data_IF_775738076626
#
_entry.id   IF_775738076626
#
_cell.length_a   1.000
_cell.length_b   1.000
_cell.length_c   1.000
_cell.angle_alpha   90.00
_cell.angle_beta   90.00
_cell.angle_gamma   90.00
#
_symmetry.space_group_name_H-M   'P 1'
#
loop_
_entity.id
_entity.type
_entity.pdbx_description
1 polymer ?
#
# COMPACT_ATOMS: atom_id res chain seq x y z
N UNK A 1 12.36 -3.63 -7.11
CA UNK A 1 12.99 -3.50 -8.25
C UNK A 1 14.37 -3.83 -8.07
N UNK A 2 15.28 -4.27 -9.52
CA UNK A 2 16.51 -4.47 -9.64
C UNK A 2 17.30 -3.43 -10.17
N UNK A 3 18.18 -2.77 -9.20
CA UNK A 3 19.29 -1.69 -9.73
C UNK A 3 20.81 -2.18 -10.02
N UNK A 4 21.03 -1.33 -10.47
CA UNK A 4 23.05 -1.37 -10.91
C UNK A 4 23.13 -0.36 -10.66
N UNK A 5 23.94 -0.40 -9.35
CA UNK A 5 24.98 0.48 -8.43
C UNK A 5 26.04 1.41 -9.32
N UNK A 6 25.71 2.24 -9.74
CA UNK A 6 26.57 3.73 -10.17
C UNK A 6 27.78 4.27 -9.79
N UNK A 7 28.55 4.92 -10.70
CA UNK A 7 29.59 5.45 -10.14
C UNK A 7 28.86 6.59 -9.28
N UNK A 8 29.51 7.12 -8.23
CA UNK A 8 29.22 8.48 -7.01
C UNK A 8 27.85 7.72 -6.60
N UNK A 9 26.96 6.47 -6.01
CA UNK A 9 26.19 6.22 -5.48
C UNK A 9 26.51 6.12 -3.98
N UNK A 10 25.33 6.24 -3.18
CA UNK A 10 25.31 6.01 -1.89
C UNK A 10 24.42 5.21 -1.23
N UNK A 11 24.10 4.02 0.18
CA UNK A 11 23.17 3.99 0.10
C UNK A 11 22.00 4.80 0.37
N UNK A 12 22.74 5.99 0.80
CA UNK A 12 21.63 7.30 0.98
C UNK A 12 21.25 7.57 -0.47
N UNK A 13 21.90 7.86 -1.76
CA UNK A 13 21.49 8.68 -2.33
C UNK A 13 20.75 7.80 -2.93
N UNK A 14 20.74 6.43 -2.91
CA UNK A 14 19.65 5.32 -3.31
C UNK A 14 18.95 5.73 -2.70
N UNK A 15 18.62 5.51 -1.05
CA UNK A 15 17.57 5.34 -0.38
C UNK A 15 16.54 6.80 -0.94
N UNK A 16 17.16 7.96 -0.72
CA UNK A 16 16.42 9.08 -1.35
C UNK A 16 15.75 9.33 -2.74
N UNK A 17 16.61 8.66 -3.73
CA UNK A 17 15.77 8.16 -4.93
C UNK A 17 14.91 7.28 -5.22
N UNK A 18 14.90 6.24 -4.32
CA UNK A 18 13.88 5.29 -4.60
C UNK A 18 12.76 5.69 -3.59
N UNK A 19 13.14 6.76 -2.33
CA UNK A 19 11.57 6.60 -0.99
C UNK A 19 11.87 5.62 -0.21
N UNK A 20 12.79 4.16 0.02
CA UNK A 20 13.34 3.35 1.07
C UNK A 20 14.25 3.27 1.41
N UNK A 21 13.78 3.44 2.78
CA UNK A 21 14.89 3.29 4.00
C UNK A 21 15.95 2.41 3.91
N UNK A 22 17.49 2.97 4.29
CA UNK A 22 18.94 2.59 4.42
C UNK A 22 18.57 0.97 4.66
N UNK A 23 18.19 0.76 5.65
CA UNK A 23 17.95 -0.54 6.63
C UNK A 23 17.23 -1.61 5.83
N UNK A 24 15.92 -1.02 4.93
CA UNK A 24 15.50 -2.01 4.26
C UNK A 24 16.21 -2.38 2.92
N UNK A 25 16.91 -1.16 2.72
CA UNK A 25 18.08 -1.86 1.28
C UNK A 25 18.85 -2.98 1.94
N UNK A 26 19.41 -2.55 3.15
CA UNK A 26 20.51 -3.60 4.24
C UNK A 26 19.91 -4.56 4.13
N UNK A 27 18.93 -4.72 4.74
CA UNK A 27 18.50 -5.95 4.58
C UNK A 27 17.76 -7.03 3.56
N UNK A 28 17.18 -6.33 3.01
CA UNK A 28 16.75 -6.95 1.22
C UNK A 28 18.41 -7.59 0.79
N UNK A 29 18.95 -6.85 0.48
CA UNK A 29 20.00 -7.38 0.04
C UNK A 29 21.08 -8.48 0.86
N UNK A 30 21.01 -8.33 1.95
CA UNK A 30 21.88 -8.86 3.34
C UNK A 30 23.22 -8.25 3.35
N UNK A 31 23.32 -6.71 2.89
CA UNK A 31 24.75 -6.28 3.07
C UNK A 31 25.47 -6.43 4.43
N UNK A 32 26.71 -6.36 4.52
CA UNK A 32 26.92 -5.95 5.90
C UNK A 32 28.29 -5.66 6.18
N UNK A 33 28.72 -4.78 7.50
CA UNK A 33 29.61 -3.80 7.52
C UNK A 33 30.96 -3.81 6.79
N UNK A 34 31.35 -3.08 5.87
CA UNK A 34 31.14 -1.33 5.94
C UNK A 34 30.41 -1.21 5.07
N UNK A 35 29.52 -2.01 4.48
CA UNK A 35 28.20 -1.14 3.63
C UNK A 35 29.13 -0.92 2.44
N UNK A 36 30.37 -1.05 1.80
CA UNK A 36 30.22 -0.57 0.56
C UNK A 36 29.12 -0.82 -0.10
N UNK A 37 29.31 0.03 -1.41
CA UNK A 37 28.97 -0.18 -2.49
C UNK A 37 29.84 -0.35 -3.69
N UNK A 38 29.51 -1.29 -4.65
CA UNK A 38 30.34 -1.57 -6.13
C UNK A 38 30.17 -1.44 -7.00
N UNK A 39 30.37 -0.04 -8.20
CA UNK A 39 29.75 0.09 -9.29
C UNK A 39 29.62 -1.24 -10.24
N UNK A 40 28.68 -1.49 -10.37
CA UNK A 40 27.93 -2.78 -11.03
C UNK A 40 27.54 -3.79 -10.24
N UNK A 41 27.50 -3.46 -8.99
CA UNK A 41 26.68 -4.43 -8.03
C UNK A 41 25.23 -4.42 -8.45
N UNK A 42 24.92 -5.52 -8.27
CA UNK A 42 23.65 -5.31 -8.39
C UNK A 42 22.58 -5.26 -7.04
N UNK A 43 21.70 -4.45 -6.95
CA UNK A 43 21.36 -4.13 -5.84
C UNK A 43 19.11 -4.22 -5.89
N UNK A 44 19.12 -5.07 -5.16
CA UNK A 44 17.56 -5.03 -5.18
C UNK A 44 16.70 -4.03 -4.05
N UNK A 45 16.18 -3.54 -5.00
CA UNK A 45 15.40 -2.13 -3.62
C UNK A 45 13.95 -2.48 -3.63
N UNK A 46 13.26 -2.87 -2.69
CA UNK A 46 11.89 -3.51 -2.33
C UNK A 46 11.26 -1.78 -2.51
N UNK A 47 10.06 -1.89 -3.02
CA UNK A 47 8.96 -1.13 -2.95
C UNK A 47 8.36 -1.16 -1.09
N UNK A 48 8.77 -0.52 -0.37
CA UNK A 48 8.20 -0.22 0.39
C UNK A 48 6.74 0.69 0.47
N UNK A 49 5.71 0.62 1.09
CA UNK A 49 4.69 1.31 0.91
C UNK A 49 4.94 2.49 1.79
N UNK A 50 4.42 3.70 1.06
CA UNK A 50 4.95 5.17 1.63
C UNK A 50 3.48 5.23 2.45
N UNK A 51 4.41 5.75 3.70
CA UNK A 51 3.34 6.42 4.69
C UNK A 51 1.78 6.81 4.45
N UNK A 52 1.80 7.52 3.03
CA UNK A 52 0.73 7.84 2.16
C UNK A 52 -0.25 6.68 2.17
N UNK A 53 0.40 5.51 1.35
CA UNK A 53 -0.51 4.28 0.45
C UNK A 53 -0.83 3.58 1.83
N UNK A 54 -0.24 3.58 3.07
CA UNK A 54 -0.55 2.93 4.13
C UNK A 54 -1.53 3.63 4.90
N UNK A 55 -1.77 4.42 4.88
CA UNK A 55 -2.77 5.99 5.37
C UNK A 55 -3.94 5.71 4.35
N UNK A 56 -3.86 5.76 2.84
CA UNK A 56 -4.92 5.04 1.88
C UNK A 56 -5.69 4.02 1.95
N UNK A 57 -4.73 2.96 2.28
CA UNK A 57 -5.28 1.79 2.12
C UNK A 57 -6.44 1.68 3.69
N UNK A 58 -5.98 1.98 5.00
CA UNK A 58 -6.70 1.77 5.95
C UNK A 58 -8.11 3.00 5.56
N UNK A 59 -7.87 3.85 4.98
CA UNK A 59 -8.96 4.91 4.64
C UNK A 59 -9.83 4.04 3.43
N UNK A 60 -9.57 2.92 2.68
CA UNK A 60 -10.33 2.20 2.00
C UNK A 60 -10.58 0.98 2.47
N UNK A 61 -10.39 0.37 3.43
CA UNK A 61 -11.04 -0.39 4.52
C UNK A 61 -12.07 0.35 5.78
N UNK A 62 -12.07 1.53 5.85
CA UNK A 62 -13.00 2.14 6.34
C UNK A 62 -14.13 2.17 5.80
N UNK A 63 -14.03 3.30 4.06
CA UNK A 63 -15.19 3.34 3.66
C UNK A 63 -15.95 1.77 2.76
N UNK A 64 -14.63 1.06 3.03
CA UNK A 64 -15.71 -0.62 2.57
C UNK A 64 -16.83 -0.95 3.65
N UNK A 65 -16.24 -0.74 4.78
CA UNK A 65 -17.33 -1.07 6.12
C UNK A 65 -18.36 -0.14 6.16
N UNK A 66 -18.29 0.98 5.62
CA UNK A 66 -19.19 2.29 5.58
C UNK A 66 -19.98 1.59 4.35
N UNK A 67 -19.67 1.07 3.27
CA UNK A 67 -20.31 0.97 2.07
C UNK A 67 -21.25 -0.37 2.46
N UNK A 68 -20.39 -1.04 3.16
CA UNK A 68 -21.17 -2.59 3.77
C UNK A 68 -22.46 -2.11 4.64
N UNK A 69 -22.34 -1.22 5.16
CA UNK A 69 -23.40 -1.03 6.01
C UNK A 69 -24.69 -0.12 5.69
N UNK A 70 -24.23 0.78 4.56
CA UNK A 70 -25.11 1.38 3.31
C UNK A 70 -26.13 0.49 2.72
N UNK A 71 -25.24 -0.58 2.17
CA UNK A 71 -25.81 -2.03 1.06
C UNK A 71 -27.01 -2.20 1.91
N UNK A 72 -26.67 -2.94 3.33
CA UNK A 72 -27.28 -3.39 4.29
C UNK A 72 -28.87 -2.61 4.32
N UNK A 73 -28.42 -1.45 4.41
CA UNK A 73 -29.66 -0.42 5.11
C UNK A 73 -30.52 -0.25 4.13
N UNK A 74 -29.76 -0.06 2.77
CA UNK A 74 -30.78 -0.10 1.21
C UNK A 74 -31.55 -1.52 0.77
N UNK A 75 -30.86 -2.57 1.52
CA UNK A 75 -31.70 -3.75 1.52
C UNK A 75 -32.77 -3.52 2.25
N UNK A 76 -32.82 -3.73 3.37
CA UNK A 76 -33.73 -3.19 4.19
C UNK A 76 -34.84 -2.35 3.91
N UNK A 77 -34.45 -1.70 3.05
CA UNK A 77 -35.35 -0.26 2.89
C UNK A 77 -36.21 -0.71 1.55
N UNK A 78 -35.34 -1.32 0.46
CA UNK A 78 -35.92 -2.00 -0.27
C UNK A 78 -37.32 -3.19 0.15
N UNK A 79 -37.10 -4.17 0.86
CA UNK A 79 -37.74 -4.79 1.96
C UNK A 79 -39.13 -4.24 2.38
N UNK A 80 -38.66 -3.14 2.83
CA UNK A 80 -39.83 -2.56 3.49
C UNK A 80 -40.54 -1.59 2.47
N UNK A 81 -40.09 -0.95 1.61
CA UNK A 81 -41.21 -0.93 0.61
C UNK A 81 -41.81 -1.92 -0.36
N UNK A 82 -40.82 -2.52 -0.96
CA UNK A 82 -42.16 -4.00 -1.23
C UNK A 82 -43.26 -4.66 -0.65
N UNK A 83 -42.89 -4.51 1.07
CA UNK A 83 -44.22 -4.80 1.82
C UNK A 83 -45.20 -3.72 2.27
N UNK A 84 -45.11 -2.30 2.00
CA UNK A 84 -45.77 -1.16 1.40
C UNK A 84 -46.80 -1.51 0.56
N UNK A 85 -45.96 -2.02 -0.74
CA UNK A 85 -46.74 -1.64 -2.07
C UNK A 85 -47.60 -3.07 -1.67
N UNK A 86 -47.30 -3.65 -1.31
CA UNK A 86 -48.26 -5.03 -2.06
C UNK A 86 -49.56 -4.75 -0.68
N UNK A 87 -49.27 -4.33 0.71
CA UNK A 87 -50.52 -3.89 1.46
C UNK A 87 -51.04 -2.72 1.52
N UNK A 88 -50.99 -2.08 0.04
CA UNK A 88 -52.02 -1.12 -0.83
C UNK A 88 -52.30 -1.36 -1.78
N UNK A 89 -52.41 -2.92 -2.17
CA UNK A 89 -53.07 -3.93 -3.10
C UNK A 89 -53.84 -4.90 -2.57
N UNK A 90 -53.93 -4.77 -1.55
CA UNK A 90 -54.69 -6.05 -0.79
C UNK A 90 -56.24 -4.88 0.06
#
# INVERSE_FOLDING_TARGET
>A
MNYIVQRGDTLYTISQRFGVPIDVIIRANRLRPPYVLYVGQPLYIPSTPSPNEVEEEGRIDRLERDVARLNERYSDLNRRVRNLEQRRRT
#
